data_IF_677670441841
#
_entry.id   IF_677670441841
#
_cell.length_a   1.000
_cell.length_b   1.000
_cell.length_c   1.000
_cell.angle_alpha   90.00
_cell.angle_beta   90.00
_cell.angle_gamma   90.00
#
_symmetry.space_group_name_H-M   'P 1'
#
loop_
_entity.id
_entity.type
_entity.pdbx_description
1 polymer ?
#
# COMPACT_ATOMS: atom_id res chain seq x y z
N UNK A 1 -18.54 -23.50 3.29
CA UNK A 1 -18.88 -21.96 2.64
C UNK A 1 -17.54 -22.62 1.51
N UNK A 2 -18.32 -22.85 0.34
CA UNK A 2 -17.16 -22.80 -0.46
C UNK A 2 -16.81 -20.98 -0.92
N UNK A 3 -15.72 -20.76 -1.24
CA UNK A 3 -15.42 -19.63 -1.55
C UNK A 3 -16.09 -19.56 -3.39
N UNK A 4 -16.25 -17.82 -3.52
CA UNK A 4 -16.61 -17.42 -5.14
C UNK A 4 -15.58 -17.73 -6.24
N UNK A 5 -14.81 -17.81 -5.82
CA UNK A 5 -13.03 -18.15 -6.65
C UNK A 5 -12.74 -19.91 -6.63
N UNK A 6 -13.16 -20.66 -6.30
CA UNK A 6 -13.28 -21.65 -6.05
C UNK A 6 -12.87 -22.75 -7.74
N UNK A 7 -13.84 -21.74 -8.76
CA UNK A 7 -13.21 -22.77 -9.99
C UNK A 7 -12.32 -21.51 -10.89
N UNK A 8 -11.55 -21.09 -10.12
CA UNK A 8 -10.37 -20.28 -10.56
C UNK A 8 -9.45 -20.95 -10.44
N UNK A 9 -8.42 -21.24 -11.62
CA UNK A 9 -6.88 -21.58 -11.08
C UNK A 9 -6.24 -20.54 -11.05
N UNK A 10 -5.24 -21.00 -10.36
CA UNK A 10 -4.17 -19.75 -9.42
C UNK A 10 -3.69 -19.05 -10.18
N UNK A 11 -3.37 -19.43 -11.95
CA UNK A 11 -2.90 -18.35 -12.88
C UNK A 11 -3.62 -17.72 -13.44
N UNK A 12 -5.21 -17.89 -13.27
CA UNK A 12 -6.31 -17.12 -13.73
C UNK A 12 -6.67 -16.01 -12.51
N UNK A 13 -6.42 -16.35 -11.48
CA UNK A 13 -6.34 -15.59 -10.67
C UNK A 13 -5.23 -14.61 -10.21
N UNK A 14 -3.91 -14.74 -10.58
CA UNK A 14 -2.60 -14.13 -10.46
C UNK A 14 -2.95 -13.22 -11.69
N UNK A 15 -3.11 -13.49 -13.12
CA UNK A 15 -3.45 -12.59 -13.85
C UNK A 15 -4.73 -11.32 -13.84
N UNK A 16 -5.86 -11.79 -13.10
CA UNK A 16 -6.86 -11.24 -12.76
C UNK A 16 -6.14 -10.17 -11.69
N UNK A 17 -5.81 -10.51 -10.47
CA UNK A 17 -5.20 -9.84 -9.54
C UNK A 17 -4.07 -9.03 -10.04
N UNK A 18 -2.97 -8.91 -11.08
CA UNK A 18 -2.12 -8.42 -11.20
C UNK A 18 -3.05 -7.47 -12.58
N UNK A 19 -3.94 -7.54 -13.09
CA UNK A 19 -4.67 -6.35 -13.78
C UNK A 19 -5.51 -5.65 -13.02
N UNK A 20 -6.06 -5.90 -11.46
CA UNK A 20 -7.06 -5.07 -10.56
C UNK A 20 -5.06 -3.61 -9.80
N UNK A 21 -4.68 -4.47 -9.94
CA UNK A 21 -3.20 -4.08 -9.01
C UNK A 21 -2.49 -2.91 -9.78
N UNK A 22 -2.61 -2.86 -11.38
CA UNK A 22 -2.36 -1.97 -12.32
C UNK A 22 -3.55 -0.66 -12.26
N UNK A 23 -4.77 -1.13 -12.68
CA UNK A 23 -5.84 0.18 -12.37
C UNK A 23 -6.10 0.39 -11.00
N UNK A 24 -5.62 -0.09 -9.91
CA UNK A 24 -5.17 0.63 -8.20
C UNK A 24 -3.97 1.73 -8.78
N UNK A 25 -3.09 1.11 -8.62
CA UNK A 25 -1.98 1.76 -8.80
C UNK A 25 -2.20 3.32 -9.75
N UNK A 26 -2.66 2.86 -11.03
CA UNK A 26 -3.16 4.60 -11.88
C UNK A 26 -4.13 5.44 -10.87
N UNK A 27 -4.85 4.95 -10.72
CA UNK A 27 -5.76 5.11 -10.25
C UNK A 27 -5.54 6.22 -8.67
N UNK A 28 -4.41 5.14 -8.10
CA UNK A 28 -4.08 6.16 -7.04
C UNK A 28 -2.58 7.15 -7.12
N UNK A 29 -1.80 7.08 -8.36
CA UNK A 29 -1.10 7.92 -9.05
C UNK A 29 -2.17 9.07 -9.08
N UNK A 30 -2.98 9.06 -9.63
CA UNK A 30 -3.80 10.53 -10.36
C UNK A 30 -4.01 10.87 -9.54
N UNK A 31 -5.23 10.31 -8.32
CA UNK A 31 -5.21 10.68 -6.85
C UNK A 31 -4.19 11.70 -6.26
N UNK A 32 -3.09 10.83 -5.85
CA UNK A 32 -1.84 11.83 -5.37
C UNK A 32 -1.57 13.01 -6.20
N UNK A 33 -1.47 12.87 -7.36
CA UNK A 33 -1.73 13.80 -7.84
C UNK A 33 -2.49 14.87 -7.66
N UNK A 34 -3.57 14.98 -7.38
CA UNK A 34 -4.90 15.86 -7.33
C UNK A 34 -4.57 16.01 -5.82
N UNK A 35 -4.47 15.34 -4.79
CA UNK A 35 -3.98 15.80 -3.21
C UNK A 35 -2.09 16.99 -3.32
N UNK A 36 -1.87 16.46 -4.01
CA UNK A 36 -0.45 16.98 -4.06
C UNK A 36 -1.05 18.93 -4.31
N UNK A 37 -1.30 18.41 -5.77
CA UNK A 37 -2.33 20.05 -5.88
C UNK A 37 -3.04 21.31 -5.04
N UNK A 38 -3.86 19.98 -4.32
CA UNK A 38 -5.13 20.64 -3.02
C UNK A 38 -4.01 20.95 -1.97
N UNK A 39 -2.89 20.41 -1.92
CA UNK A 39 -2.00 21.03 -0.54
C UNK A 39 -1.31 21.83 -1.00
N UNK A 40 -0.89 21.85 -2.42
CA UNK A 40 0.19 23.10 -3.04
C UNK A 40 -0.78 24.59 -2.65
N UNK A 41 -2.03 24.51 -3.13
CA UNK A 41 -3.29 25.21 -3.36
C UNK A 41 -3.54 25.58 -1.62
N UNK A 42 -3.05 24.81 -1.05
CA UNK A 42 -3.74 25.43 0.78
C UNK A 42 -4.78 25.16 0.86
N UNK A 43 -5.72 24.37 0.28
CA UNK A 43 -7.12 23.83 0.29
C UNK A 43 -7.36 23.29 1.54
N UNK A 44 -7.92 24.22 2.01
CA UNK A 44 -8.23 23.28 3.66
C UNK A 44 -9.89 22.24 3.68
N UNK A 45 -10.75 23.19 2.95
CA UNK A 45 -11.79 22.05 3.00
C UNK A 45 -11.95 23.08 1.38
N UNK A 46 -12.45 21.74 0.40
CA UNK A 46 -13.80 21.85 -1.10
C UNK A 46 -14.76 20.96 -1.16
N UNK A 47 -15.76 21.84 -1.62
CA UNK A 47 -16.76 20.86 -1.84
C UNK A 47 -17.47 20.93 -3.34
N UNK A 48 -17.32 19.40 -3.93
CA UNK A 48 -18.00 19.43 -5.26
C UNK A 48 -19.14 18.65 -5.40
N UNK A 49 -20.09 18.77 -6.36
CA UNK A 49 -21.07 18.26 -6.34
C UNK A 49 -21.53 16.98 -5.30
N UNK A 50 -20.61 15.90 -5.63
CA UNK A 50 -20.96 14.60 -4.78
C UNK A 50 -20.10 14.33 -3.50
N UNK A 51 -19.19 15.38 -3.54
CA UNK A 51 -17.96 14.75 -2.55
C UNK A 51 -17.51 16.11 -1.43
N UNK A 52 -17.19 16.00 -0.46
CA UNK A 52 -16.23 16.86 -0.02
C UNK A 52 -15.18 16.78 0.62
N UNK A 53 -14.03 17.34 0.34
CA UNK A 53 -12.73 16.69 0.71
C UNK A 53 -11.75 17.75 1.49
N UNK A 54 -11.72 17.56 3.24
CA UNK A 54 -10.83 18.33 3.64
C UNK A 54 -9.37 17.78 4.22
N UNK A 55 -8.42 18.75 4.10
CA UNK A 55 -7.27 19.14 4.44
C UNK A 55 -6.71 18.71 5.74
N UNK A 56 -6.37 17.83 6.30
CA UNK A 56 -5.86 17.90 8.04
C UNK A 56 -4.32 17.59 8.33
N UNK A 57 -3.20 18.15 8.78
CA UNK A 57 -2.30 18.00 9.30
C UNK A 57 -2.43 17.23 10.46
N UNK A 58 -1.64 15.98 10.78
CA UNK A 58 -1.44 14.93 11.87
C UNK A 58 0.22 14.78 12.40
N UNK A 59 0.63 15.20 13.42
CA UNK A 59 2.14 14.87 12.88
C UNK A 59 1.84 13.61 14.07
N UNK A 60 2.51 12.50 13.80
CA UNK A 60 2.49 11.01 14.49
C UNK A 60 3.74 10.87 15.38
N UNK A 61 4.31 11.21 16.99
CA UNK A 61 5.67 10.80 17.30
C UNK A 61 5.30 9.31 17.61
N UNK A 62 6.51 8.46 16.89
CA UNK A 62 6.89 7.13 16.94
C UNK A 62 7.77 7.28 18.15
N UNK A 63 7.69 6.03 18.93
CA UNK A 63 9.17 5.36 19.94
C UNK A 63 10.10 5.07 19.11
N UNK A 64 11.28 5.91 18.60
CA UNK A 64 12.62 5.23 18.70
C UNK A 64 13.04 4.37 19.12
N UNK A 65 12.40 2.91 18.96
CA UNK A 65 12.72 1.64 19.72
C UNK A 65 14.20 0.85 19.63
N UNK A 66 14.98 1.39 18.09
CA UNK A 66 16.12 1.26 17.92
C UNK A 66 17.20 2.38 18.89
N UNK A 67 16.66 3.65 18.95
CA UNK A 67 17.53 4.70 20.07
C UNK A 67 17.08 4.01 21.34
N UNK A 68 16.04 3.96 22.23
CA UNK A 68 15.72 3.09 23.14
C UNK A 68 16.24 1.71 23.70
N UNK A 69 16.48 0.89 22.42
CA UNK A 69 17.10 -0.40 22.93
C UNK A 69 18.89 -0.28 23.01
N UNK A 70 19.72 0.85 22.26
CA UNK A 70 21.02 1.34 22.59
C UNK A 70 21.07 1.85 23.73
N UNK A 71 19.83 2.28 24.28
CA UNK A 71 19.92 3.19 25.95
C UNK A 71 19.85 2.25 26.77
N UNK A 72 19.46 1.55 26.62
CA UNK A 72 18.35 0.22 27.68
C UNK A 72 19.04 -1.25 27.67
N UNK A 73 19.79 -1.80 26.51
CA UNK A 73 19.88 -2.72 26.35
C UNK A 73 18.85 -3.79 25.74
N UNK A 74 19.31 -4.30 24.63
CA UNK A 74 18.17 -5.13 23.74
C UNK A 74 17.64 -6.14 25.33
N UNK A 75 18.27 -6.51 26.14
CA UNK A 75 17.49 -7.82 27.02
C UNK A 75 16.75 -7.62 27.59
N UNK A 76 16.20 -6.11 28.18
CA UNK A 76 15.28 -5.31 28.87
C UNK A 76 13.95 -4.86 28.09
N UNK A 77 14.37 -5.22 26.58
CA UNK A 77 13.09 -4.86 25.89
C UNK A 77 12.69 -6.23 25.16
N UNK A 78 12.98 -7.25 25.85
CA UNK A 78 12.36 -9.01 25.42
C UNK A 78 11.28 -9.16 25.14
N UNK A 79 10.44 -8.23 26.52
CA UNK A 79 9.45 -9.10 26.79
C UNK A 79 8.35 -8.10 26.38
N UNK A 80 8.86 -7.06 25.31
CA UNK A 80 8.10 -5.70 25.08
C UNK A 80 7.64 -5.83 23.28
N UNK A 81 8.69 -7.06 22.50
CA UNK A 81 8.65 -6.70 21.45
C UNK A 81 7.61 -7.95 20.60
N UNK A 82 6.67 -7.52 20.54
CA UNK A 82 5.24 -8.59 19.94
C UNK A 82 5.50 -8.77 18.12
N UNK A 83 6.00 -9.95 18.22
CA UNK A 83 6.50 -10.46 16.58
C UNK A 83 4.96 -10.36 15.37
N UNK A 84 4.67 -9.58 14.77
CA UNK A 84 3.77 -9.80 14.10
C UNK A 84 4.38 -10.40 12.15
N UNK A 85 3.57 -11.49 11.99
CA UNK A 85 3.69 -12.12 10.85
C UNK A 85 2.49 -12.10 9.89
N UNK A 86 3.39 -10.90 9.13
CA UNK A 86 2.80 -10.93 8.11
C UNK A 86 2.93 -11.27 6.48
N UNK A 87 1.84 -11.77 5.36
CA UNK A 87 2.14 -12.44 4.11
C UNK A 87 2.36 -11.82 3.09
N UNK A 88 3.23 -11.44 2.46
CA UNK A 88 3.42 -10.33 1.01
C UNK A 88 3.03 -11.19 -0.15
N UNK A 89 1.95 -10.73 -0.79
CA UNK A 89 2.21 -11.46 -2.01
C UNK A 89 2.87 -9.89 -3.05
N UNK A 90 3.22 -9.94 -3.76
CA UNK A 90 3.92 -9.43 -4.87
C UNK A 90 3.94 -9.63 -6.27
N UNK A 91 3.34 -8.43 -6.86
CA UNK A 91 3.01 -8.43 -8.37
C UNK A 91 3.67 -8.20 -9.24
N UNK A 92 4.57 -8.71 -10.05
CA UNK A 92 5.30 -8.06 -11.12
C UNK A 92 4.37 -8.56 -12.21
N UNK A 93 4.86 -7.45 -13.65
CA UNK A 93 4.48 -7.78 -14.63
C UNK A 93 5.23 -9.45 -14.88
N UNK A 94 4.66 -10.32 -15.94
CA UNK A 94 5.69 -11.26 -16.37
C UNK A 94 6.33 -10.17 -17.98
N UNK A 95 7.61 -10.03 -17.72
CA UNK A 95 8.26 -9.64 -19.06
C UNK A 95 8.14 -10.56 -20.29
N UNK A 96 7.59 -10.13 -21.36
CA UNK A 96 7.25 -11.15 -22.23
C UNK A 96 8.90 -11.19 -22.88
N UNK A 97 9.37 -12.87 -22.84
CA UNK A 97 10.92 -12.83 -23.61
C UNK A 97 10.00 -12.73 -25.35
N UNK A 98 10.77 -11.89 -25.65
CA UNK A 98 10.23 -12.21 -27.13
C UNK A 98 11.19 -13.08 -27.80
N UNK A 99 10.73 -14.07 -27.76
CA UNK A 99 11.57 -15.19 -28.48
C UNK A 99 11.82 -14.96 -29.87
N UNK A 100 12.80 -14.75 -30.39
CA UNK A 100 13.22 -14.31 -31.86
C UNK A 100 12.84 -15.38 -32.58
N UNK A 101 11.89 -14.99 -33.78
CA UNK A 101 12.30 -16.17 -34.85
C UNK A 101 13.52 -15.70 -35.36
N UNK A 102 13.89 -16.88 -35.44
CA UNK A 102 15.20 -17.24 -36.71
C UNK A 102 14.88 -18.39 -37.41
#
# INVERSE_FOLDING_TARGET
>A
MTSALHNQSPEQLADRLGYLDGITKSAKAEADEIKAELKQREVNVARGANFVVSLSTSTSSRLDTKALAADLGEDMLADYYRPSVSTRVTIKPVTAKLEGTQ
#
